data_IF_367383706680
#
_entry.id   IF_367383706680
#
_cell.length_a   1.000
_cell.length_b   1.000
_cell.length_c   1.000
_cell.angle_alpha   90.00
_cell.angle_beta   90.00
_cell.angle_gamma   90.00
#
_symmetry.space_group_name_H-M   'P 1'
#
loop_
_entity.id
_entity.type
_entity.pdbx_description
1 polymer ?
#
# COMPACT_ATOMS: atom_id res chain seq x y z
N UNK A 1 -18.62 -1.14 -2.38
CA UNK A 1 -17.10 -0.59 -2.74
C UNK A 1 -16.93 0.27 -1.44
N UNK A 2 -16.82 -0.24 -0.08
CA UNK A 2 -16.64 0.87 0.89
C UNK A 2 -14.94 1.49 0.86
N UNK A 3 -15.29 2.71 0.19
CA UNK A 3 -13.75 4.08 -0.11
C UNK A 3 -13.13 3.51 1.04
N UNK A 4 -11.22 3.15 0.65
CA UNK A 4 -10.89 3.04 1.86
C UNK A 4 -10.45 4.35 2.65
N UNK A 5 -11.32 4.02 3.92
CA UNK A 5 -10.58 5.27 4.93
C UNK A 5 -9.22 5.48 5.50
N UNK A 6 -8.85 5.72 4.29
CA UNK A 6 -7.15 6.17 4.80
C UNK A 6 -7.09 7.60 4.46
N UNK A 7 -6.14 8.28 5.50
CA UNK A 7 -6.26 9.71 5.20
C UNK A 7 -5.16 10.30 4.07
N UNK A 8 -5.53 10.77 3.32
CA UNK A 8 -4.16 11.25 2.37
C UNK A 8 -2.39 11.29 3.00
N UNK A 9 -2.54 11.96 3.92
CA UNK A 9 -1.03 11.09 4.84
C UNK A 9 -0.61 10.00 4.39
N UNK A 10 -1.38 9.11 5.34
CA UNK A 10 -1.16 7.61 5.15
C UNK A 10 -0.83 7.47 3.70
N UNK A 11 -2.09 7.49 2.50
CA UNK A 11 -1.74 7.07 1.42
C UNK A 11 -0.21 7.46 0.78
N UNK A 12 0.41 8.46 0.85
CA UNK A 12 1.34 8.85 0.16
C UNK A 12 2.70 8.31 1.04
N UNK A 13 2.79 8.54 2.35
CA UNK A 13 3.48 6.95 2.80
C UNK A 13 3.51 5.34 2.60
N UNK A 14 2.57 5.06 1.83
CA UNK A 14 2.36 4.00 1.84
C UNK A 14 2.50 4.17 0.12
N UNK A 15 2.32 5.05 -0.85
CA UNK A 15 3.21 5.52 -2.23
C UNK A 15 4.14 5.09 -2.13
N UNK A 16 4.82 6.13 -1.31
CA UNK A 16 6.36 5.83 -1.21
C UNK A 16 7.06 4.73 -0.57
N UNK A 17 6.25 3.79 0.14
CA UNK A 17 7.03 3.08 0.79
C UNK A 17 6.81 1.45 -0.13
N UNK A 18 5.89 1.48 -1.00
CA UNK A 18 5.56 0.23 -1.69
C UNK A 18 6.27 0.89 -3.35
N UNK A 19 6.66 2.25 -3.68
CA UNK A 19 7.03 2.75 -4.47
C UNK A 19 5.98 2.72 -5.76
N UNK A 20 5.27 3.08 -5.39
CA UNK A 20 3.66 2.65 -6.22
C UNK A 20 2.95 4.80 -6.66
N UNK A 21 2.41 4.98 -7.14
CA UNK A 21 1.65 5.80 -8.07
C UNK A 21 0.25 6.51 -6.80
N UNK A 22 0.12 7.41 -6.03
CA UNK A 22 -0.40 7.79 -5.50
C UNK A 22 -2.08 7.57 -6.06
N UNK A 23 -2.43 7.94 -7.00
CA UNK A 23 -4.06 7.40 -7.56
C UNK A 23 -4.41 5.80 -7.48
N UNK A 24 -3.14 5.10 -7.50
CA UNK A 24 -3.14 3.48 -7.92
C UNK A 24 -3.50 3.26 -5.89
N UNK A 25 -2.83 3.88 -5.40
CA UNK A 25 -3.05 3.32 -3.90
C UNK A 25 -4.39 3.89 -3.55
N UNK A 26 -4.66 5.15 -3.69
CA UNK A 26 -6.48 5.46 -3.40
C UNK A 26 -7.62 4.85 -4.16
N UNK A 27 -7.34 4.47 -5.47
CA UNK A 27 -8.17 3.30 -6.08
C UNK A 27 -7.77 1.55 -5.67
N UNK A 28 -7.30 1.11 -4.35
CA UNK A 28 -6.63 -0.41 -4.47
C UNK A 28 -7.32 -0.94 -3.76
N UNK A 29 -7.61 -1.74 -3.77
CA UNK A 29 -8.57 -2.52 -2.78
C UNK A 29 -7.37 -2.66 -1.86
N UNK A 30 -7.94 -2.95 -0.03
CA UNK A 30 -7.53 -3.54 0.99
C UNK A 30 -6.39 -4.06 1.04
N UNK A 31 -7.15 -5.42 0.69
CA UNK A 31 -6.88 -6.72 0.89
C UNK A 31 -5.26 -6.77 -0.30
N UNK A 32 -5.26 -5.67 -1.33
CA UNK A 32 -3.78 -6.02 -1.93
C UNK A 32 -2.75 -5.03 -1.38
N UNK A 33 -3.50 -4.17 -0.87
CA UNK A 33 -2.14 -3.11 -0.01
C UNK A 33 -1.66 -3.85 0.73
N UNK A 34 -2.42 -5.06 2.11
CA UNK A 34 -1.86 -5.93 2.82
C UNK A 34 -1.06 -7.04 2.08
N UNK A 35 -1.56 -7.63 1.12
CA UNK A 35 -0.72 -8.31 0.40
C UNK A 35 1.13 -7.77 -0.20
N UNK A 36 0.55 -6.97 -0.69
CA UNK A 36 1.97 -5.85 -1.28
C UNK A 36 2.81 -5.71 -0.30
N UNK A 37 2.36 -4.96 0.78
CA UNK A 37 2.86 -5.02 2.03
C UNK A 37 3.83 -6.38 2.66
N UNK A 38 2.65 -7.38 2.71
CA UNK A 38 3.24 -8.70 3.29
C UNK A 38 4.63 -9.56 2.17
N UNK A 39 4.34 -8.81 0.72
CA UNK A 39 5.93 -9.49 -0.34
C UNK A 39 7.26 -8.86 0.43
N UNK A 40 7.08 -7.32 0.31
CA UNK A 40 7.60 -6.29 1.12
C UNK A 40 8.61 -7.05 1.94
N UNK A 41 7.36 -7.15 3.14
CA UNK A 41 8.67 -7.96 4.31
C UNK A 41 9.44 -9.05 3.98
N UNK A 42 8.77 -9.79 3.50
CA UNK A 42 9.10 -11.40 3.14
C UNK A 42 10.53 -11.07 2.40
N UNK A 43 10.63 -10.23 1.38
CA UNK A 43 11.75 -9.79 0.65
C UNK A 43 12.51 -8.90 1.50
N UNK A 44 12.25 -8.13 2.26
CA UNK A 44 13.41 -7.36 3.56
C UNK A 44 13.84 -8.70 4.39
N UNK A 45 12.85 -9.63 4.68
CA UNK A 45 13.37 -11.04 5.68
C UNK A 45 14.34 -11.80 5.47
N UNK A 46 14.66 -11.54 3.94
CA UNK A 46 15.33 -13.08 2.44
C UNK A 46 16.68 -12.52 2.36
N UNK A 47 17.26 -11.15 3.15
CA UNK A 47 18.43 -10.90 2.66
C UNK A 47 19.12 -11.18 4.24
#
# INVERSE_FOLDING_TARGET
>A
MRPLQISAETAQKLAESLNLPLEQIMHMPQHILLARLADIQKQENKK
#
